data_IF_126997998511
#
_entry.id   IF_126997998511
#
_cell.length_a   1.000
_cell.length_b   1.000
_cell.length_c   1.000
_cell.angle_alpha   90.00
_cell.angle_beta   90.00
_cell.angle_gamma   90.00
#
_symmetry.space_group_name_H-M   'P 1'
#
loop_
_entity.id
_entity.type
_entity.pdbx_description
1 polymer ?
#
# COMPACT_ATOMS: atom_id res chain seq x y z
N UNK A 1 -16.12 7.20 3.02
CA UNK A 1 -16.44 5.83 3.35
C UNK A 1 -15.65 4.67 2.28
N UNK A 2 -15.84 4.75 1.42
CA UNK A 2 -14.68 3.51 0.10
C UNK A 2 -13.50 3.40 0.34
N UNK A 3 -12.39 4.62 0.46
CA UNK A 3 -11.38 4.80 0.89
C UNK A 3 -10.60 4.03 1.98
N UNK A 4 -11.22 4.60 2.73
CA UNK A 4 -10.77 3.62 4.56
C UNK A 4 -11.58 2.17 4.84
N UNK A 5 -12.69 1.75 3.97
CA UNK A 5 -13.12 0.11 3.48
C UNK A 5 -11.41 -0.18 2.80
N UNK A 6 -11.38 0.53 1.94
CA UNK A 6 -10.40 -0.59 1.57
C UNK A 6 -8.77 -0.22 1.97
N UNK A 7 -8.69 0.62 2.81
CA UNK A 7 -7.27 0.80 3.91
C UNK A 7 -8.05 -0.44 4.90
N UNK A 8 -8.92 -0.64 5.23
CA UNK A 8 -8.99 -1.85 6.49
C UNK A 8 -8.91 -3.07 5.84
N UNK A 9 -9.36 -3.13 4.52
CA UNK A 9 -9.19 -4.36 3.76
C UNK A 9 -7.84 -4.90 3.57
N UNK A 10 -6.86 -3.67 2.89
CA UNK A 10 -5.57 -4.51 2.75
C UNK A 10 -4.42 -4.34 4.06
N UNK A 11 -5.07 -3.73 5.35
CA UNK A 11 -4.81 -4.22 6.64
C UNK A 11 -4.78 -5.72 7.06
N UNK A 12 -6.35 -5.97 6.71
CA UNK A 12 -6.79 -7.59 6.57
C UNK A 12 -5.92 -8.36 5.94
N UNK A 13 -5.92 -8.19 4.85
CA UNK A 13 -4.98 -9.07 4.42
C UNK A 13 -4.00 -8.95 4.17
N UNK A 14 -2.94 -8.09 4.98
CA UNK A 14 -1.67 -8.26 5.24
C UNK A 14 -1.63 -9.06 6.69
N UNK A 15 -2.37 -9.04 7.68
CA UNK A 15 -2.63 -9.90 8.72
C UNK A 15 -3.04 -11.57 8.63
N UNK A 16 -4.21 -11.88 7.25
CA UNK A 16 -4.10 -12.79 7.33
C UNK A 16 -3.12 -13.69 6.19
N UNK A 17 -2.58 -12.49 5.67
CA UNK A 17 -0.66 -13.10 5.03
C UNK A 17 0.14 -13.67 5.83
N UNK A 18 0.12 -13.12 7.01
CA UNK A 18 1.10 -13.94 8.37
C UNK A 18 0.06 -15.07 9.12
N UNK A 19 -0.62 -15.77 8.37
CA UNK A 19 -0.93 -17.30 9.37
C UNK A 19 -0.31 -17.97 9.36
N UNK A 20 0.86 -18.23 8.42
CA UNK A 20 2.63 -18.72 8.58
C UNK A 20 3.08 -18.87 10.20
N UNK A 21 2.82 -17.74 10.79
CA UNK A 21 2.75 -17.30 12.13
C UNK A 21 2.15 -18.53 13.31
N UNK A 22 1.12 -18.85 12.69
CA UNK A 22 0.53 -19.79 13.65
C UNK A 22 1.17 -21.40 14.24
N UNK A 23 2.10 -21.65 13.29
CA UNK A 23 2.81 -22.74 12.57
C UNK A 23 3.46 -22.93 14.53
N UNK A 24 3.88 -22.12 15.22
CA UNK A 24 4.55 -21.86 16.41
C UNK A 24 3.18 -22.08 17.22
N UNK A 25 2.31 -22.32 17.68
CA UNK A 25 0.93 -22.42 18.21
C UNK A 25 0.54 -23.89 18.28
N UNK A 26 1.01 -24.56 17.25
CA UNK A 26 1.35 -26.34 16.91
C UNK A 26 2.41 -26.54 17.05
N UNK A 27 2.73 -28.12 17.51
CA UNK A 27 3.42 -28.81 17.84
C UNK A 27 3.87 -29.45 16.10
N UNK A 28 4.40 -28.84 15.45
CA UNK A 28 5.04 -29.75 14.10
C UNK A 28 6.26 -30.04 13.65
N UNK A 29 6.04 -31.25 12.69
CA UNK A 29 7.42 -32.02 12.73
C UNK A 29 8.63 -31.02 12.41
N UNK A 30 8.61 -29.88 11.60
CA UNK A 30 9.01 -29.10 10.71
C UNK A 30 9.65 -28.21 11.36
N UNK A 31 11.51 -28.05 11.04
CA UNK A 31 12.21 -27.14 11.26
C UNK A 31 11.75 -25.92 10.34
N UNK A 32 11.20 -24.65 11.03
CA UNK A 32 10.93 -23.58 10.54
C UNK A 32 12.19 -22.70 10.23
N UNK A 33 13.34 -23.19 10.37
CA UNK A 33 14.34 -22.30 10.07
C UNK A 33 14.84 -22.56 8.46
N UNK A 34 14.86 -24.25 8.13
CA UNK A 34 14.81 -24.60 6.98
C UNK A 34 13.85 -25.10 6.00
N UNK A 35 12.30 -25.45 6.35
CA UNK A 35 11.54 -26.00 5.70
C UNK A 35 10.62 -24.03 4.85
N UNK A 36 10.50 -24.05 4.16
CA UNK A 36 9.57 -23.56 3.47
C UNK A 36 7.84 -23.13 3.68
N UNK A 37 7.75 -21.83 3.89
CA UNK A 37 6.09 -21.96 4.11
C UNK A 37 5.20 -22.55 3.04
N UNK A 38 5.63 -22.88 2.07
CA UNK A 38 4.73 -23.62 0.93
C UNK A 38 5.19 -24.97 1.35
N UNK A 39 5.43 -25.49 2.28
CA UNK A 39 5.44 -27.11 2.48
C UNK A 39 4.54 -27.08 3.72
N UNK A 40 3.97 -26.10 4.27
CA UNK A 40 2.82 -25.91 5.71
C UNK A 40 1.80 -26.57 4.42
N UNK A 41 1.42 -25.84 3.48
CA UNK A 41 0.05 -26.23 2.76
C UNK A 41 -0.14 -27.68 2.06
N UNK A 42 1.13 -28.65 2.57
CA UNK A 42 1.27 -30.02 1.46
C UNK A 42 0.00 -30.68 1.55
N UNK A 43 -0.63 -31.24 0.70
CA UNK A 43 -1.77 -31.85 1.14
C UNK A 43 -2.29 -32.41 1.82
N UNK A 44 -0.97 -33.46 2.48
CA UNK A 44 -1.28 -33.89 3.47
C UNK A 44 -1.10 -33.66 4.98
N UNK A 45 -0.33 -32.36 5.10
CA UNK A 45 -0.34 -32.24 6.35
C UNK A 45 -1.38 -31.73 7.19
N UNK A 46 -1.22 -31.50 8.41
CA UNK A 46 -2.20 -30.95 9.60
C UNK A 46 -2.49 -30.02 9.02
N UNK A 47 -3.08 -29.10 10.08
CA UNK A 47 -3.78 -27.64 9.64
C UNK A 47 -3.35 -26.84 8.39
N UNK A 48 -3.41 -27.76 7.55
CA UNK A 48 -3.16 -27.11 5.95
C UNK A 48 -4.76 -25.77 5.93
N UNK A 49 -5.80 -26.20 6.05
CA UNK A 49 -6.90 -25.36 5.55
C UNK A 49 -6.54 -23.92 6.20
N UNK A 50 -6.02 -23.88 7.62
CA UNK A 50 -5.93 -22.43 8.21
C UNK A 50 -4.94 -21.53 7.28
N UNK A 51 -3.77 -22.21 6.81
CA UNK A 51 -2.96 -21.30 5.83
C UNK A 51 -3.44 -20.81 4.63
N UNK A 52 -4.25 -22.20 3.62
CA UNK A 52 -5.35 -22.09 2.96
C UNK A 52 -6.07 -20.76 3.06
N UNK A 53 -6.88 -20.76 4.38
CA UNK A 53 -7.99 -19.74 4.09
C UNK A 53 -7.45 -18.44 4.40
N UNK A 54 -6.03 -18.51 5.16
CA UNK A 54 -5.35 -17.04 5.11
C UNK A 54 -4.97 -16.57 3.88
N UNK A 55 -4.49 -17.44 3.14
CA UNK A 55 -3.62 -17.28 1.44
C UNK A 55 -4.85 -16.67 1.20
N UNK A 56 -6.21 -17.45 1.03
CA UNK A 56 -7.65 -17.01 0.05
C UNK A 56 -8.19 -15.99 0.73
N UNK A 57 -8.25 -15.39 2.20
CA UNK A 57 -8.81 -14.15 2.40
C UNK A 57 -7.53 -13.16 2.45
N UNK A 58 -6.26 -13.16 2.18
CA UNK A 58 -5.32 -12.32 2.25
C UNK A 58 -5.99 -11.83 0.41
N UNK A 59 -5.95 -12.92 -0.68
CA UNK A 59 -6.52 -12.52 -1.92
C UNK A 59 -7.43 -12.13 -2.17
N UNK A 60 -8.74 -12.13 -1.61
CA UNK A 60 -10.07 -11.66 -1.61
C UNK A 60 -9.86 -10.34 -1.00
N UNK A 61 -9.40 -10.01 -0.39
CA UNK A 61 -9.46 -8.77 0.53
C UNK A 61 -8.47 -7.66 0.08
N UNK A 62 -7.45 -7.95 -0.70
CA UNK A 62 -6.72 -7.21 -1.94
C UNK A 62 -7.51 -6.85 -2.99
N UNK A 63 -8.14 -7.92 -3.80
CA UNK A 63 -9.15 -7.88 -4.84
C UNK A 63 -10.08 -6.90 -4.71
N UNK A 64 -10.83 -6.65 -3.31
CA UNK A 64 -11.73 -6.37 -3.12
C UNK A 64 -11.35 -4.54 -3.38
N UNK A 65 -10.26 -4.33 -2.16
CA UNK A 65 -9.68 -3.57 -2.12
C UNK A 65 -9.07 -2.45 -3.12
N UNK A 66 -8.52 -3.18 -4.13
CA UNK A 66 -8.13 -2.93 -5.48
C UNK A 66 -9.21 -2.02 -6.21
N UNK A 67 -10.74 -3.04 -6.74
CA UNK A 67 -11.90 -2.55 -7.04
C UNK A 67 -12.08 -1.49 -6.49
N UNK A 68 -11.99 -1.75 -4.78
CA UNK A 68 -12.55 -0.25 -4.14
C UNK A 68 -11.73 1.12 -4.35
N UNK A 69 -10.79 0.56 -5.38
CA UNK A 69 -10.24 2.11 -5.24
C UNK A 69 -10.06 2.41 -6.78
N UNK A 70 -10.06 1.73 -7.61
CA UNK A 70 -9.70 1.71 -9.16
C UNK A 70 -11.40 2.32 -9.31
N UNK A 71 -12.48 2.04 -8.90
CA UNK A 71 -13.80 2.39 -9.70
C UNK A 71 -13.69 4.19 -9.32
N UNK A 72 -14.19 4.61 -10.28
CA UNK A 72 -14.28 5.89 -10.36
C UNK A 72 -15.67 6.68 -9.81
N UNK A 73 -15.75 7.50 -8.93
CA UNK A 73 -16.56 8.27 -8.28
C UNK A 73 -17.84 8.53 -9.55
N UNK A 74 -19.15 8.82 -9.53
CA UNK A 74 -20.38 9.22 -10.48
C UNK A 74 -19.79 10.71 -10.40
N UNK A 75 -19.67 11.40 -11.31
CA UNK A 75 -19.71 12.73 -11.27
C UNK A 75 -20.35 13.66 -10.49
N UNK A 76 -19.99 14.20 -9.54
CA UNK A 76 -21.29 15.05 -8.56
C UNK A 76 -22.01 15.98 -9.72
N UNK A 77 -23.11 15.67 -9.74
CA UNK A 77 -24.09 16.50 -10.59
C UNK A 77 -23.86 18.19 -10.71
N UNK A 78 -23.37 18.54 -11.96
CA UNK A 78 -22.65 19.78 -12.04
C UNK A 78 -23.87 20.49 -11.95
N UNK A 79 -25.32 20.60 -11.94
CA UNK A 79 -26.08 21.95 -11.37
C UNK A 79 -26.27 22.02 -10.63
N UNK A 80 -25.67 20.91 -9.05
CA UNK A 80 -25.38 21.36 -7.57
C UNK A 80 -24.35 22.50 -7.53
N UNK A 81 -23.14 22.40 -8.22
CA UNK A 81 -21.66 23.09 -8.28
C UNK A 81 -22.36 24.37 -9.05
N UNK A 82 -23.22 24.53 -10.38
CA UNK A 82 -23.92 25.74 -10.55
C UNK A 82 -24.34 27.02 -9.64
N UNK A 83 -25.07 25.90 -9.07
CA UNK A 83 -26.33 26.64 -7.89
C UNK A 83 -25.27 27.28 -6.34
N UNK A 84 -23.72 26.59 -6.11
CA UNK A 84 -23.10 26.76 -5.07
C UNK A 84 -22.37 27.91 -5.55
N UNK A 85 -21.76 28.07 -6.89
CA UNK A 85 -20.92 28.75 -7.93
C UNK A 85 -21.38 30.56 -7.66
N UNK A 86 -23.19 30.41 -8.61
CA UNK A 86 -24.67 31.18 -8.40
C UNK A 86 -24.35 31.90 -7.44
N UNK A 87 -24.36 31.30 -6.36
CA UNK A 87 -24.78 32.01 -4.86
C UNK A 87 -23.49 32.83 -4.67
N UNK A 88 -22.15 32.38 -4.69
CA UNK A 88 -20.62 33.24 -4.43
C UNK A 88 -20.30 33.51 -5.41
N UNK A 89 -20.75 34.07 -6.72
CA UNK A 89 -20.37 34.66 -7.94
C UNK A 89 -21.31 35.79 -7.88
N UNK A 90 -21.87 36.35 -6.92
CA UNK A 90 -23.30 37.43 -7.05
C UNK A 90 -22.15 38.45 -6.11
N UNK A 91 -20.92 37.91 -5.32
CA UNK A 91 -20.23 38.61 -4.57
C UNK A 91 -18.96 38.96 -5.48
N UNK A 92 -18.81 38.81 -6.56
CA UNK A 92 -17.20 39.33 -7.41
C UNK A 92 -17.12 39.95 -8.70
N UNK A 93 -16.46 40.67 -8.81
CA UNK A 93 -16.37 41.39 -10.19
C UNK A 93 -15.86 40.86 -11.62
N UNK A 94 -16.22 40.67 -12.74
CA UNK A 94 -15.95 39.50 -13.94
C UNK A 94 -14.47 40.08 -14.67
N UNK A 95 -13.69 39.36 -14.92
CA UNK A 95 -12.39 38.85 -15.82
C UNK A 95 -11.15 38.68 -15.05
N UNK A 96 -10.91 37.24 -14.89
CA UNK A 96 -9.89 36.42 -15.34
C UNK A 96 -9.78 35.13 -15.67
N UNK A 97 -10.68 34.47 -14.65
CA UNK A 97 -10.73 33.38 -14.17
C UNK A 97 -10.89 32.06 -15.42
N UNK A 98 -11.98 32.30 -16.34
CA UNK A 98 -11.96 31.61 -17.44
C UNK A 98 -11.13 30.82 -18.38
N UNK A 99 -10.10 31.72 -18.41
CA UNK A 99 -8.43 30.95 -19.41
C UNK A 99 -7.58 30.30 -18.23
N UNK A 100 -7.50 31.14 -17.48
CA UNK A 100 -6.68 30.39 -16.15
C UNK A 100 -7.38 28.54 -15.96
N UNK A 101 -8.49 28.89 -15.49
CA UNK A 101 -9.29 27.43 -15.44
C UNK A 101 -9.50 26.50 -16.06
N UNK A 102 -9.40 26.38 -17.28
CA UNK A 102 -9.19 25.74 -18.49
C UNK A 102 -8.00 24.95 -19.06
N UNK A 103 -7.09 25.41 -18.58
CA UNK A 103 -5.35 25.34 -18.82
C UNK A 103 -5.17 24.85 -17.41
N UNK A 104 -5.43 24.85 -15.92
CA UNK A 104 -5.02 24.28 -15.25
C UNK A 104 -6.05 22.91 -14.91
N UNK A 105 -6.96 22.48 -15.34
CA UNK A 105 -7.82 21.80 -15.48
C UNK A 105 -7.56 20.84 -16.33
N UNK A 106 -6.80 20.70 -17.46
CA UNK A 106 -6.33 19.66 -18.64
C UNK A 106 -4.89 18.59 -17.55
N UNK A 107 -4.12 19.58 -17.79
CA UNK A 107 -2.65 18.79 -17.29
C UNK A 107 -2.69 18.46 -15.86
N UNK A 108 -3.77 19.15 -15.16
CA UNK A 108 -3.97 18.27 -13.33
C UNK A 108 -4.65 16.84 -13.55
N UNK A 109 -5.28 16.29 -14.28
CA UNK A 109 -5.97 15.33 -14.17
C UNK A 109 -5.34 13.85 -14.96
N UNK A 110 -4.38 14.30 -16.00
CA UNK A 110 -3.60 13.10 -16.11
C UNK A 110 -2.40 13.00 -15.98
N UNK A 111 -2.02 13.43 -14.96
CA UNK A 111 -1.02 12.73 -14.12
C UNK A 111 -1.39 12.84 -12.40
N UNK A 112 -2.86 12.71 -12.19
CA UNK A 112 -3.15 12.31 -10.81
C UNK A 112 -3.26 11.08 -10.52
N UNK A 113 -2.04 10.78 -10.59
CA UNK A 113 -1.23 9.66 -9.65
C UNK A 113 -1.13 7.98 -10.23
N UNK A 114 -0.03 7.79 -11.46
CA UNK A 114 0.10 6.78 -12.44
C UNK A 114 0.65 5.67 -11.02
N UNK A 115 1.65 6.21 -10.06
CA UNK A 115 2.00 5.36 -9.40
C UNK A 115 0.94 4.91 -8.60
N UNK A 116 0.37 5.72 -7.99
CA UNK A 116 -1.17 5.25 -7.21
C UNK A 116 -1.99 4.30 -8.16
N UNK A 117 -2.18 4.51 -8.97
CA UNK A 117 -2.78 3.34 -10.07
C UNK A 117 -2.50 2.01 -10.67
N UNK A 118 -0.72 2.25 -10.27
CA UNK A 118 -0.08 0.91 -10.44
C UNK A 118 0.43 -0.13 -9.18
N UNK A 119 -0.08 0.78 -7.92
CA UNK A 119 0.26 -0.02 -7.12
C UNK A 119 -0.83 -0.80 -6.77
N UNK A 120 -2.15 -0.26 -7.47
CA UNK A 120 -3.49 -0.87 -6.98
C UNK A 120 -3.91 -2.22 -8.37
N UNK A 121 -3.26 -1.81 -9.02
CA UNK A 121 -3.26 -2.86 -10.55
C UNK A 121 -2.45 -3.90 -9.57
N UNK A 122 -1.22 -3.69 -9.32
CA UNK A 122 -0.52 -4.78 -8.78
C UNK A 122 -0.93 -5.31 -7.38
N UNK A 123 -1.75 -4.77 -6.37
CA UNK A 123 -2.46 -5.33 -5.49
C UNK A 123 -3.39 -5.79 -6.04
N UNK A 124 -4.41 -5.91 -7.31
CA UNK A 124 -5.03 -7.35 -7.72
C UNK A 124 -4.28 -8.25 -8.49
N UNK A 125 -3.01 -8.21 -8.90
CA UNK A 125 -2.39 -8.94 -9.42
C UNK A 125 -1.70 -10.06 -8.63
N UNK A 126 -1.10 -9.36 -7.19
CA UNK A 126 -1.04 -10.28 -5.65
C UNK A 126 -1.84 -10.90 -5.45
N UNK A 127 -3.40 -10.13 -5.30
CA UNK A 127 -4.42 -10.95 -4.68
C UNK A 127 -4.82 -12.44 -5.50
N UNK A 128 -4.89 -12.16 -7.11
CA UNK A 128 -4.79 -13.34 -7.56
C UNK A 128 -4.46 -14.56 -7.91
N UNK A 129 -2.68 -14.12 -7.53
CA UNK A 129 -1.63 -14.59 -7.59
C UNK A 129 -1.39 -15.60 -6.05
N UNK A 130 -1.94 -14.88 -5.20
CA UNK A 130 -2.10 -15.56 -4.33
C UNK A 130 -2.95 -16.79 -3.97
N UNK A 131 -4.39 -16.32 -4.44
CA UNK A 131 -5.62 -17.13 -4.50
C UNK A 131 -5.01 -18.57 -5.41
N UNK A 132 -4.47 -18.16 -6.71
CA UNK A 132 -3.95 -19.20 -7.05
C UNK A 132 -3.06 -20.33 -6.43
N UNK A 133 -2.30 -19.74 -5.65
CA UNK A 133 -1.03 -20.48 -5.24
C UNK A 133 -1.34 -21.31 -3.83
N UNK A 134 -2.69 -21.06 -3.24
CA UNK A 134 -3.63 -21.58 -1.99
C UNK A 134 -4.08 -23.05 -2.81
N UNK A 135 -4.56 -22.65 -4.55
CA UNK A 135 -5.48 -23.41 -4.76
C UNK A 135 -4.48 -24.83 -5.26
N UNK A 136 -3.41 -24.55 -5.82
CA UNK A 136 -2.23 -25.35 -6.89
C UNK A 136 -0.87 -25.94 -5.46
N UNK A 137 -1.88 -26.36 -4.45
CA UNK A 137 -0.70 -26.97 -3.40
C UNK A 137 0.55 -28.13 -4.19
N UNK A 138 1.83 -27.81 -3.60
CA UNK A 138 2.75 -28.94 -3.48
C UNK A 138 2.37 -30.39 -3.10
N UNK A 139 2.32 -31.39 -3.53
CA UNK A 139 2.21 -32.43 -3.86
C UNK A 139 3.04 -33.18 -2.63
N UNK A 140 4.36 -32.81 -2.48
CA UNK A 140 5.06 -33.63 -1.24
C UNK A 140 6.42 -33.01 -1.13
N UNK A 141 7.24 -32.95 -0.38
CA UNK A 141 8.28 -32.41 0.15
C UNK A 141 9.93 -33.22 -0.11
N UNK A 142 10.61 -32.69 -0.90
CA UNK A 142 12.10 -33.62 -1.02
C UNK A 142 12.64 -33.87 0.46
N UNK A 143 13.04 -34.67 0.53
CA UNK A 143 14.39 -35.05 1.87
C UNK A 143 13.41 -35.07 3.51
N UNK A 144 11.80 -34.87 3.02
CA UNK A 144 11.10 -34.88 4.17
C UNK A 144 9.96 -36.82 3.78
N UNK A 145 9.36 -36.58 2.54
CA UNK A 145 8.39 -37.25 1.99
C UNK A 145 8.97 -38.30 1.46
N UNK A 146 8.86 -39.80 1.94
CA UNK A 146 9.17 -40.79 0.78
C UNK A 146 9.43 -40.78 -0.11
N UNK A 147 10.09 -41.12 -1.08
CA UNK A 147 9.24 -41.11 -2.62
C UNK A 147 9.16 -39.97 -3.04
N UNK A 148 9.32 -38.69 -2.57
CA UNK A 148 9.37 -37.37 -3.54
C UNK A 148 10.59 -36.97 -4.56
N UNK A 149 10.26 -36.82 -5.41
CA UNK A 149 11.20 -36.87 -6.65
C UNK A 149 12.57 -35.13 -6.11
N UNK A 150 13.53 -35.63 -5.69
CA UNK A 150 14.48 -34.34 -5.34
C UNK A 150 14.29 -33.04 -6.75
N UNK A 151 13.87 -32.02 -5.98
CA UNK A 151 13.96 -30.61 -6.94
C UNK A 151 15.08 -30.04 -7.40
N UNK A 152 15.07 -30.45 -8.92
CA UNK A 152 15.90 -29.42 -9.77
C UNK A 152 17.02 -28.40 -8.81
N UNK A 153 17.71 -28.39 -8.87
CA UNK A 153 18.46 -27.16 -8.45
C UNK A 153 19.12 -26.24 -9.52
N UNK A 154 19.30 -24.68 -9.51
CA UNK A 154 19.66 -24.01 -10.64
C UNK A 154 19.27 -22.55 -10.63
N UNK A 155 19.46 -21.98 -12.05
CA UNK A 155 18.90 -20.18 -12.53
C UNK A 155 17.27 -20.14 -12.38
N UNK A 156 16.59 -21.26 -12.95
CA UNK A 156 15.31 -21.54 -13.07
C UNK A 156 14.70 -22.75 -12.94
N UNK A 157 14.73 -23.67 -11.90
CA UNK A 157 14.03 -24.63 -12.02
C UNK A 157 12.38 -24.26 -11.70
N UNK A 158 11.94 -22.99 -11.77
CA UNK A 158 10.54 -22.90 -10.85
C UNK A 158 9.40 -22.75 -12.50
N UNK A 159 9.88 -22.96 -13.41
CA UNK A 159 9.57 -23.08 -14.48
C UNK A 159 8.72 -24.67 -14.47
N UNK A 160 8.84 -25.90 -13.81
CA UNK A 160 8.43 -26.94 -13.95
C UNK A 160 7.13 -27.22 -13.41
N UNK A 161 7.03 -26.15 -12.25
CA UNK A 161 5.71 -26.34 -11.54
C UNK A 161 5.19 -25.17 -11.24
N UNK A 162 3.30 -25.24 -11.86
CA UNK A 162 2.42 -23.80 -11.69
C UNK A 162 2.43 -23.47 -10.43
N UNK A 163 2.50 -23.80 -9.69
CA UNK A 163 3.02 -23.53 -7.92
C UNK A 163 4.45 -22.23 -7.77
N UNK A 164 5.25 -22.30 -8.66
CA UNK A 164 6.24 -21.68 -8.60
C UNK A 164 5.68 -20.40 -9.09
N UNK A 165 5.65 -20.61 -10.61
CA UNK A 165 4.85 -19.76 -10.63
C UNK A 165 4.64 -18.52 -10.18
N UNK A 166 3.18 -18.55 -10.19
CA UNK A 166 2.28 -18.21 -9.38
C UNK A 166 2.57 -17.26 -7.76
N UNK A 167 3.45 -17.84 -7.19
CA UNK A 167 3.98 -17.77 -5.82
C UNK A 167 5.56 -16.34 -6.29
N UNK A 168 6.02 -16.43 -7.70
CA UNK A 168 6.54 -15.60 -8.37
C UNK A 168 5.97 -14.38 -9.28
N UNK A 169 5.07 -14.23 -9.83
CA UNK A 169 3.92 -13.39 -9.88
C UNK A 169 3.63 -12.57 -8.79
N UNK A 170 2.98 -13.40 -7.81
CA UNK A 170 3.04 -13.02 -6.16
C UNK A 170 4.03 -12.13 -5.68
N UNK A 171 4.96 -12.45 -5.59
CA UNK A 171 6.07 -11.56 -5.01
C UNK A 171 6.70 -10.21 -6.00
N UNK A 172 6.24 -10.69 -7.31
CA UNK A 172 6.67 -9.39 -8.33
C UNK A 172 5.90 -8.34 -7.91
N UNK A 173 4.39 -8.90 -7.84
CA UNK A 173 3.31 -8.05 -7.57
C UNK A 173 3.43 -7.29 -6.07
N UNK A 174 4.03 -7.70 -5.46
CA UNK A 174 3.78 -7.00 -3.98
C UNK A 174 4.79 -6.24 -3.65
N UNK A 175 5.99 -6.25 -4.67
CA UNK A 175 7.37 -5.64 -4.84
C UNK A 175 6.88 -4.37 -5.35
N UNK A 176 5.73 -4.74 -6.30
CA UNK A 176 5.42 -3.65 -7.15
C UNK A 176 4.74 -2.72 -6.39
N UNK A 177 3.69 -2.99 -5.69
CA UNK A 177 2.75 -2.80 -4.39
C UNK A 177 3.63 -1.69 -3.93
N UNK A 178 4.46 -2.42 -3.08
CA UNK A 178 5.71 -1.39 -2.17
C UNK A 178 6.51 -0.02 -2.58
N UNK A 179 6.59 -0.79 -3.82
CA UNK A 179 7.72 0.57 -4.88
C UNK A 179 6.56 1.75 -5.29
N UNK A 180 5.84 1.24 -5.79
CA UNK A 180 4.71 2.42 -6.37
C UNK A 180 4.01 3.39 -5.15
N UNK A 181 3.51 2.19 -4.24
CA UNK A 181 2.56 3.27 -3.06
C UNK A 181 3.67 3.85 -2.38
N UNK A 182 4.98 3.35 -2.37
CA UNK A 182 5.94 4.24 -1.57
C UNK A 182 6.21 5.07 -2.16
N UNK A 183 6.73 5.36 -3.73
CA UNK A 183 6.67 6.69 -4.24
C UNK A 183 5.34 7.18 -4.26
N UNK A 184 4.40 7.11 -4.76
CA UNK A 184 3.29 7.70 -4.12
C UNK A 184 2.96 8.63 -3.13
N UNK A 185 3.80 7.82 -1.90
CA UNK A 185 3.38 8.42 -0.49
C UNK A 185 4.89 9.29 -0.65
N UNK A 186 5.71 9.35 -1.40
CA UNK A 186 6.53 10.26 -1.19
C UNK A 186 6.19 11.45 -2.25
N UNK A 187 6.11 11.19 -3.24
CA UNK A 187 5.12 12.47 -4.82
C UNK A 187 4.15 13.31 -3.86
N UNK A 188 2.97 12.63 -3.15
CA UNK A 188 1.84 12.83 -2.85
C UNK A 188 2.15 13.20 -1.01
N UNK A 189 1.97 14.59 -0.52
CA UNK A 189 2.38 14.70 0.24
C UNK A 189 1.34 15.50 1.24
N UNK A 190 -0.16 14.30 1.48
CA UNK A 190 -0.86 14.52 2.36
C UNK A 190 -0.56 15.28 4.10
N UNK A 191 -0.85 16.62 3.94
CA UNK A 191 -0.81 16.94 5.59
C UNK A 191 -1.22 15.94 6.61
N UNK A 192 -0.43 15.30 7.75
CA UNK A 192 -0.93 14.11 8.55
C UNK A 192 0.67 13.29 9.12
N UNK A 193 0.76 12.74 10.26
CA UNK A 193 1.50 12.10 10.95
C UNK A 193 1.44 10.82 10.24
N UNK A 194 0.75 10.21 9.65
CA UNK A 194 0.86 8.64 9.08
C UNK A 194 1.53 8.48 7.83
N UNK A 195 2.13 9.18 6.98
CA UNK A 195 2.63 9.56 5.84
C UNK A 195 4.05 9.43 6.10
N UNK A 196 4.75 9.87 6.88
CA UNK A 196 6.19 9.70 7.55
C UNK A 196 6.69 8.31 8.00
N UNK A 197 5.79 7.97 8.88
CA UNK A 197 5.72 6.61 9.48
C UNK A 197 5.74 5.16 8.15
N UNK A 198 4.83 5.50 7.28
CA UNK A 198 5.31 4.98 6.19
C UNK A 198 6.36 5.32 5.13
N UNK A 199 6.90 6.06 5.05
CA UNK A 199 8.14 6.43 4.23
C UNK A 199 9.13 6.34 5.05
N UNK A 200 9.65 5.82 5.89
CA UNK A 200 10.66 5.51 6.84
C UNK A 200 10.61 4.09 7.32
N UNK A 201 9.44 3.66 8.00
CA UNK A 201 9.41 2.34 8.67
C UNK A 201 9.18 1.24 7.26
N UNK A 202 8.11 2.12 5.98
CA UNK A 202 8.14 1.39 4.90
C UNK A 202 8.92 0.99 3.96
N UNK A 203 9.75 2.11 4.14
CA UNK A 203 11.07 1.55 3.06
C UNK A 203 12.17 0.63 3.71
N UNK A 204 12.35 0.86 4.94
CA UNK A 204 13.21 0.14 5.92
C UNK A 204 12.64 -1.27 5.65
N UNK A 205 11.10 -1.50 5.85
CA UNK A 205 10.55 -2.94 5.63
C UNK A 205 11.35 -3.60 4.37
N UNK A 206 10.68 -2.85 3.32
CA UNK A 206 11.13 -2.93 1.79
C UNK A 206 12.32 -3.28 2.10
N UNK A 207 13.60 -2.68 2.06
CA UNK A 207 14.93 -2.64 2.07
C UNK A 207 15.11 -4.34 3.22
N UNK A 208 14.55 -4.18 4.28
CA UNK A 208 14.97 -6.04 4.94
C UNK A 208 14.47 -7.23 3.48
N UNK A 209 13.00 -6.75 2.69
CA UNK A 209 11.93 -7.46 2.12
C UNK A 209 13.16 -7.96 1.21
N UNK A 210 13.49 -7.48 0.63
CA UNK A 210 13.91 -7.11 -0.77
C UNK A 210 15.84 -7.97 -0.41
N UNK A 211 16.35 -7.63 0.81
CA UNK A 211 17.75 -8.38 1.12
C UNK A 211 17.55 -10.08 1.44
N UNK A 212 16.43 -9.78 2.15
CA UNK A 212 15.81 -11.64 2.27
C UNK A 212 15.33 -12.38 0.88
N UNK A 213 14.87 -11.43 -0.02
CA UNK A 213 14.69 -12.03 -1.21
C UNK A 213 16.42 -12.58 -2.03
N UNK A 214 17.24 -11.31 -1.86
CA UNK A 214 18.18 -10.93 -2.13
C UNK A 214 19.31 -12.78 -1.75
N UNK A 215 19.32 -12.90 -0.42
CA UNK A 215 19.76 -14.29 0.12
C UNK A 215 18.82 -15.36 -0.09
N UNK A 216 17.81 -15.58 -0.64
CA UNK A 216 16.90 -16.95 -0.88
C UNK A 216 17.91 -17.37 -2.27
N UNK A 217 18.00 -15.93 -3.54
CA UNK A 217 18.13 -16.40 -4.54
C UNK A 217 19.67 -16.80 -5.24
N UNK A 218 20.54 -15.76 -3.48
CA UNK A 218 21.98 -16.55 -3.76
C UNK A 218 21.93 -17.76 -3.36
N UNK A 219 21.45 -18.00 -2.20
CA UNK A 219 21.37 -19.63 -1.65
C UNK A 219 20.91 -20.57 -1.86
N UNK A 220 20.21 -20.51 -2.77
CA UNK A 220 19.93 -21.58 -3.93
C UNK A 220 20.49 -21.88 -4.78
N UNK A 221 21.53 -21.00 -4.86
CA UNK A 221 22.51 -21.33 -5.83
C UNK A 221 23.97 -21.71 -4.91
N UNK A 222 24.44 -22.12 -3.87
CA UNK A 222 25.15 -22.55 -3.06
C UNK A 222 24.67 -24.02 -2.45
N UNK A 223 26.16 -24.45 -2.09
CA UNK A 223 25.58 -26.15 -1.91
C UNK A 223 25.96 -25.88 -0.15
N UNK A 224 24.72 -25.71 0.08
CA UNK A 224 24.51 -26.19 1.91
C UNK A 224 23.20 -25.69 2.45
N UNK A 225 23.00 -25.75 3.99
CA UNK A 225 21.93 -25.23 4.95
C UNK A 225 21.85 -23.45 5.32
N UNK A 226 21.38 -22.73 4.21
CA UNK A 226 21.60 -21.48 4.28
C UNK A 226 19.93 -21.19 4.62
N UNK A 227 19.46 -21.50 5.73
CA UNK A 227 18.36 -21.52 6.51
C UNK A 227 17.33 -20.21 5.79
N UNK A 228 16.73 -21.20 4.36
CA UNK A 228 16.08 -20.18 3.23
C UNK A 228 13.81 -20.38 4.35
N UNK A 229 14.25 -21.21 5.25
CA UNK A 229 12.76 -21.03 5.92
C UNK A 229 12.72 -19.86 6.45
N UNK A 230 14.10 -19.62 6.61
CA UNK A 230 13.66 -18.13 7.92
C UNK A 230 14.12 -17.21 6.74
N UNK A 231 14.88 -16.86 5.87
CA UNK A 231 14.43 -16.07 4.58
C UNK A 231 13.36 -15.61 4.43
N UNK A 232 12.60 -16.48 4.26
CA UNK A 232 11.40 -16.60 3.65
C UNK A 232 10.02 -16.07 4.22
N UNK A 233 10.45 -16.31 5.37
CA UNK A 233 9.41 -15.83 7.08
C UNK A 233 9.85 -14.39 7.24
N UNK A 234 11.28 -13.76 6.84
CA UNK A 234 11.47 -12.37 7.06
C UNK A 234 10.69 -11.34 5.87
N UNK A 235 10.69 -12.38 5.03
CA UNK A 235 9.89 -11.97 3.39
C UNK A 235 8.42 -11.65 3.76
N UNK A 236 7.87 -12.82 3.69
CA UNK A 236 6.14 -12.84 4.18
C UNK A 236 5.74 -12.08 4.87
N UNK A 237 6.46 -11.81 5.72
CA UNK A 237 6.48 -11.21 7.33
C UNK A 237 6.71 -10.10 6.82
N UNK A 238 7.56 -9.25 6.43
CA UNK A 238 7.74 -8.24 6.23
C UNK A 238 6.54 -7.73 5.37
N UNK A 239 6.60 -8.25 4.36
CA UNK A 239 5.51 -7.99 3.36
C UNK A 239 4.00 -7.47 3.72
N UNK A 240 3.57 -8.00 4.73
CA UNK A 240 2.72 -8.18 5.44
C UNK A 240 2.49 -7.34 6.60
N UNK A 241 3.40 -6.50 6.81
CA UNK A 241 3.77 -5.47 8.21
C UNK A 241 3.49 -4.39 6.90
N UNK A 242 4.25 -4.65 5.68
CA UNK A 242 3.96 -3.37 4.46
C UNK A 242 2.50 -2.63 4.40
N UNK A 243 2.16 -4.16 4.31
CA UNK A 243 0.19 -3.92 3.92
C UNK A 243 -0.31 -3.11 4.93
N UNK A 244 -0.19 -3.76 6.12
CA UNK A 244 -0.78 -3.10 7.36
C UNK A 244 -0.38 -1.53 7.69
N UNK A 245 0.54 -1.02 7.19
CA UNK A 245 1.09 0.03 7.58
C UNK A 245 0.63 0.85 6.17
N UNK A 246 0.22 0.37 5.17
CA UNK A 246 0.06 0.96 3.87
C UNK A 246 -1.71 0.83 4.36
N UNK A 247 -2.16 0.36 4.51
CA UNK A 247 -3.70 -0.11 4.92
C UNK A 247 -4.07 1.10 5.68
N UNK A 248 -3.45 1.51 6.99
CA UNK A 248 -3.29 2.32 8.04
C UNK A 248 -3.11 3.76 7.40
N UNK A 249 -2.28 3.84 7.02
CA UNK A 249 -1.64 4.52 6.27
C UNK A 249 -3.25 5.49 4.98
N UNK A 250 -3.97 4.70 4.26
CA UNK A 250 -4.58 4.81 3.75
C UNK A 250 -6.12 5.38 4.61
N UNK A 251 -6.50 4.39 5.73
CA UNK A 251 -7.20 4.90 6.88
C UNK A 251 -7.26 6.18 7.04
N UNK A 252 -6.00 6.59 7.27
CA UNK A 252 -5.80 8.04 7.88
C UNK A 252 -5.22 9.16 7.50
N UNK A 253 -5.97 8.97 5.90
CA UNK A 253 -6.00 10.02 4.94
C UNK A 253 -6.87 10.64 4.87
N UNK A 254 -8.22 10.39 5.76
CA UNK A 254 -9.83 10.70 5.71
C UNK A 254 -9.96 12.56 6.48
N UNK A 255 -8.90 13.04 6.97
CA UNK A 255 -8.62 13.98 7.90
C UNK A 255 -8.91 15.47 7.30
N UNK A 256 -8.27 15.79 5.60
CA UNK A 256 -8.00 16.98 5.20
C UNK A 256 -9.48 17.13 4.08
N UNK A 257 -10.55 17.21 4.21
CA UNK A 257 -11.40 18.03 3.89
C UNK A 257 -11.55 18.86 5.01
N UNK A 258 -10.78 20.03 4.54
CA UNK A 258 -11.07 21.49 5.10
C UNK A 258 -12.25 21.84 4.67
N UNK A 259 -13.47 21.78 5.57
CA UNK A 259 -14.38 22.96 5.51
C UNK A 259 -13.12 24.21 4.92
N UNK A 260 -13.79 25.17 4.41
CA UNK A 260 -13.31 26.27 4.62
C UNK A 260 -13.55 26.84 5.72
N UNK A 261 -14.18 26.38 7.00
CA UNK A 261 -14.37 27.29 8.01
C UNK A 261 -13.73 29.21 7.78
N UNK A 262 -14.76 29.70 7.30
CA UNK A 262 -14.58 31.17 7.04
C UNK A 262 -14.31 31.66 8.46
N UNK A 263 -12.86 31.92 8.87
CA UNK A 263 -12.65 32.87 9.85
C UNK A 263 -13.71 33.77 9.81
N UNK A 264 -14.67 33.95 10.48
CA UNK A 264 -15.15 34.96 11.10
C UNK A 264 -14.58 36.06 11.56
N UNK A 265 -13.39 36.39 11.19
CA UNK A 265 -13.35 38.00 11.32
C UNK A 265 -14.08 38.67 11.62
N UNK A 266 -14.78 39.00 12.74
CA UNK A 266 -15.88 39.95 13.42
C UNK A 266 -15.28 40.81 13.38
N UNK A 267 -15.28 41.73 11.93
CA UNK A 267 -15.30 43.15 12.32
C UNK A 267 -16.41 44.03 12.48
N UNK A 268 -15.98 44.57 13.84
CA UNK A 268 -16.75 45.15 14.65
C UNK A 268 -17.35 46.39 13.85
N UNK A 269 -18.51 46.69 13.98
CA UNK A 269 -19.30 47.99 13.21
C UNK A 269 -19.38 48.98 14.06
N UNK A 270 -18.37 49.84 13.44
CA UNK A 270 -18.02 51.05 14.38
C UNK A 270 -16.90 51.94 13.89
N UNK A 271 -16.71 52.88 13.08
CA UNK A 271 -15.73 54.21 13.48
C UNK A 271 -15.04 54.58 11.84
N UNK A 272 -15.54 54.68 11.07
CA UNK A 272 -15.47 55.75 10.23
C UNK A 272 -15.10 57.13 10.29
N UNK A 273 -13.66 56.83 11.20
CA UNK A 273 -12.90 58.61 11.29
C UNK A 273 -11.74 58.40 10.56
N UNK A 274 -11.64 59.42 9.88
CA UNK A 274 -10.90 59.62 8.55
C UNK A 274 -9.35 60.33 9.25
N UNK A 275 -8.74 60.90 8.51
CA UNK A 275 -7.76 61.36 8.90
C UNK A 275 -5.84 60.91 9.74
N UNK A 276 -5.34 59.98 8.83
CA UNK A 276 -4.22 60.57 8.38
C UNK A 276 -2.61 60.10 7.70
N UNK A 277 -2.51 60.93 7.05
CA UNK A 277 -1.33 60.08 6.13
C UNK A 277 0.24 59.89 7.17
N UNK A 278 0.73 59.43 6.90
CA UNK A 278 2.37 58.99 7.49
C UNK A 278 2.93 57.76 7.26
N UNK A 279 3.64 58.20 6.31
CA UNK A 279 4.62 57.35 5.67
C UNK A 279 6.10 57.07 6.65
N UNK A 280 6.27 55.70 6.88
CA UNK A 280 7.60 55.79 7.31
C UNK A 280 8.08 54.25 6.70
N UNK A 281 9.25 54.71 5.92
CA UNK A 281 10.19 53.85 5.37
C UNK A 281 11.00 53.66 6.67
N UNK A 282 11.76 52.48 6.52
CA UNK A 282 13.23 52.30 7.02
C UNK A 282 13.86 51.59 8.55
N UNK A 283 13.76 50.16 8.31
CA UNK A 283 15.44 49.61 8.84
C UNK A 283 15.85 49.54 10.15
N UNK A 284 15.89 48.60 10.75
CA UNK A 284 17.77 47.96 11.18
C UNK A 284 17.49 48.27 12.92
N UNK A 285 17.78 47.00 13.03
CA UNK A 285 19.05 46.75 14.74
C UNK A 285 19.05 47.37 15.95
N UNK A 286 19.21 46.22 16.62
CA UNK A 286 19.68 46.34 18.22
C UNK A 286 19.34 46.02 19.49
N UNK A 287 18.88 45.37 20.02
CA UNK A 287 19.62 45.12 21.13
C UNK A 287 18.87 45.09 22.96
N UNK A 288 19.04 44.05 23.61
CA UNK A 288 19.01 43.69 25.24
C UNK A 288 17.56 44.16 25.64
N UNK A 289 17.43 43.40 26.67
CA UNK A 289 18.22 42.02 27.98
C UNK A 289 16.99 41.17 27.59
#
# INVERSE_FOLDING_TARGET
MRRSLAGILIAVAGLCYSSWVLEFAWADSLDPMRTFLSELDVANRPHRDIYVVGDVTTGVCALVAALLLLVPRPPFPRWLSRHRAERGAESKPPGDLDRLGQREGDATSVFRDRTATTAVIALAVFGAATIANAQLPIECIPGVDPGCPGEPSGLLPQLHHIHALTSTVAVFAIFTVMVAAGVSAVRTTPDGPVWPVLRWVGNAVLVIVALATVWMLLADNLVGDYRLGLAQRIQVGGMSVWMVLWGWAVVGSRGVDRTPEAEHVVVAPGGFTGTEWGAVNGTRDQQQR
#
